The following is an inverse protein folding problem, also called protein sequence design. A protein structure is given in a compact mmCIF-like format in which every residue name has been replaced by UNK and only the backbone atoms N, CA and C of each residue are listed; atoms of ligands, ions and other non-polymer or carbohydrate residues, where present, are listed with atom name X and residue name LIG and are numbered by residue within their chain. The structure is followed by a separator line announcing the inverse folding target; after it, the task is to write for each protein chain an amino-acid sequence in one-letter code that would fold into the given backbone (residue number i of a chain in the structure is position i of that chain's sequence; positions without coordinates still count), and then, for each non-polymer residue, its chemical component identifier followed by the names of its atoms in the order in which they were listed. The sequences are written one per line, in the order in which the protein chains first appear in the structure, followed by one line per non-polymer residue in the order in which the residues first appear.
data_IF_794849803894
#
_entry.id   IF_794849803894
#
_cell.length_a   1.000
_cell.length_b   1.000
_cell.length_c   1.000
_cell.angle_alpha   90.00
_cell.angle_beta   90.00
_cell.angle_gamma   90.00
#
_symmetry.space_group_name_H-M   'P 1'
#
loop_
_entity.id
_entity.type
_entity.pdbx_description
1 polymer ?
#
# COMPACT_ATOMS: atom_id res chain seq x y z
N UNK A 1 6.39 -17.46 -1.16
CA UNK A 1 5.32 -15.90 -1.86
C UNK A 1 4.29 -15.42 -1.17
N UNK A 2 4.53 -14.34 -0.76
CA UNK A 2 3.17 -13.10 -0.23
C UNK A 2 1.79 -13.36 -0.61
N UNK A 3 0.71 -13.57 -0.02
CA UNK A 3 -0.44 -13.80 0.04
C UNK A 3 -1.11 -12.60 -1.10
N UNK A 4 0.02 -11.68 -0.59
CA UNK A 4 -0.91 -10.14 -1.46
C UNK A 4 -0.28 -9.70 -2.27
N UNK A 5 1.14 -10.71 -2.92
CA UNK A 5 1.77 -10.01 -4.16
C UNK A 5 1.39 -9.33 -4.89
N UNK A 6 -0.52 -10.17 -5.80
CA UNK A 6 -0.69 -9.65 -6.59
C UNK A 6 -0.89 -7.92 -6.42
N UNK A 7 -1.83 -7.72 -5.24
CA UNK A 7 -1.73 -6.30 -5.14
C UNK A 7 -0.72 -4.96 -5.70
N UNK A 8 0.52 -5.74 -5.22
CA UNK A 8 1.46 -5.11 -6.04
C UNK A 8 2.00 -5.06 -7.17
N UNK A 9 1.83 -6.33 -7.97
CA UNK A 9 2.02 -6.61 -9.44
C UNK A 9 1.09 -5.59 -10.31
N UNK A 10 -0.52 -5.66 -9.62
CA UNK A 10 -1.63 -4.78 -10.43
C UNK A 10 -1.06 -3.39 -10.01
N UNK A 11 -0.43 -2.58 -9.02
CA UNK A 11 -0.25 -1.23 -9.39
C UNK A 11 1.16 -1.19 -10.23
N UNK A 12 2.56 -2.40 -10.39
CA UNK A 12 2.74 -2.43 -11.60
C UNK A 12 2.28 -2.07 -13.18
N UNK A 13 1.29 -3.08 -12.63
CA UNK A 13 0.51 -2.87 -14.46
C UNK A 13 -0.28 -2.23 -15.11
N UNK A 14 -0.90 -1.54 -13.93
CA UNK A 14 -1.48 -0.37 -13.86
C UNK A 14 -0.90 0.65 -14.56
N UNK A 15 0.51 0.73 -13.84
CA UNK A 15 1.39 1.77 -14.35
C UNK A 15 2.04 2.04 -15.47
N UNK A 16 2.47 0.56 -16.02
CA UNK A 16 2.78 0.44 -17.12
C UNK A 16 1.38 0.82 -18.08
N UNK A 17 0.43 0.23 -18.23
CA UNK A 17 -0.57 0.64 -19.45
C UNK A 17 -0.89 2.25 -19.53
N UNK A 18 -1.11 2.97 -18.33
CA UNK A 18 -1.11 4.43 -18.37
C UNK A 18 -0.32 5.00 -18.75
N UNK A 19 1.28 4.68 -18.80
CA UNK A 19 2.35 4.88 -19.85
C UNK A 19 1.77 4.58 -21.17
N UNK A 20 1.61 3.30 -21.31
CA UNK A 20 1.29 3.01 -22.79
C UNK A 20 0.35 4.16 -23.89
N UNK A 21 -0.77 4.11 -22.95
CA UNK A 21 -1.67 5.02 -23.20
C UNK A 21 -1.39 6.61 -23.52
N UNK A 22 -0.36 6.99 -23.02
CA UNK A 22 0.07 8.14 -23.19
C UNK A 22 -0.67 9.16 -21.88
N UNK A 23 -1.42 8.55 -20.63
CA UNK A 23 -1.99 9.11 -19.79
C UNK A 23 -0.84 9.57 -18.36
N UNK A 24 -1.13 10.20 -17.43
CA UNK A 24 -0.43 10.90 -16.62
C UNK A 24 -0.03 10.22 -15.78
N UNK A 25 0.20 8.78 -15.19
CA UNK A 25 0.30 7.58 -14.52
C UNK A 25 -0.76 7.78 -13.68
N UNK A 26 -0.69 6.72 -12.57
CA UNK A 26 -1.71 6.26 -11.22
C UNK A 26 -2.29 7.95 -10.72
N UNK A 27 -3.43 8.03 -10.22
CA UNK A 27 -4.10 8.83 -9.43
C UNK A 27 -4.23 8.23 -7.97
N UNK A 28 -4.61 8.69 -7.04
CA UNK A 28 -4.92 8.18 -5.89
C UNK A 28 -6.11 8.18 -5.92
N UNK A 29 -6.93 8.42 -6.67
CA UNK A 29 -8.58 8.16 -7.19
C UNK A 29 -8.37 6.58 -7.86
N UNK A 30 -7.37 6.41 -9.02
CA UNK A 30 -7.41 4.94 -9.50
C UNK A 30 -7.36 3.97 -8.44
N UNK A 31 -6.77 4.21 -7.25
CA UNK A 31 -6.27 3.11 -6.65
C UNK A 31 -7.00 1.99 -6.10
N UNK A 32 -8.30 2.81 -5.52
CA UNK A 32 -9.56 2.28 -5.30
C UNK A 32 -9.96 1.17 -6.55
N UNK A 33 -9.82 0.78 -7.70
CA UNK A 33 -10.31 0.09 -8.53
C UNK A 33 -9.33 -0.92 -8.61
N UNK A 34 -7.80 -0.40 -8.65
CA UNK A 34 -6.23 -1.49 -8.89
C UNK A 34 -6.43 -2.22 -8.14
N UNK A 35 -6.30 -1.79 -6.26
CA UNK A 35 -6.30 -2.61 -5.51
C UNK A 35 -7.59 -3.31 -5.05
N UNK A 36 -8.92 -2.66 -5.38
CA UNK A 36 -10.61 -3.52 -5.42
C UNK A 36 -10.46 -4.82 -5.92
N UNK A 37 -9.91 -5.06 -7.69
CA UNK A 37 -9.51 -5.64 -8.22
C UNK A 37 -8.48 -7.24 -7.57
N UNK A 38 -7.72 -6.63 -7.42
CA UNK A 38 -6.44 -7.06 -7.47
C UNK A 38 -6.21 -7.81 -5.87
N UNK A 39 -7.15 -6.93 -4.99
CA UNK A 39 -7.39 -8.11 -3.38
C UNK A 39 -8.50 -9.10 -3.70
N UNK A 40 -9.35 -9.18 -4.66
CA UNK A 40 -10.72 -9.97 -5.25
C UNK A 40 -11.96 -9.77 -3.92
N UNK A 41 -11.75 -8.76 -3.38
CA UNK A 41 -12.53 -7.42 -2.19
C UNK A 41 -13.57 -6.55 -2.87
N UNK A 42 -13.13 -6.30 -4.01
CA UNK A 42 -13.59 -5.22 -4.42
C UNK A 42 -13.48 -3.90 -3.25
N UNK A 43 -13.50 -2.41 -3.94
CA UNK A 43 -12.94 -1.28 -3.31
C UNK A 43 -13.29 -1.03 -2.12
N UNK A 44 -15.12 -1.43 -1.81
CA UNK A 44 -15.66 -0.90 -0.76
C UNK A 44 -15.50 -1.93 0.96
N UNK A 45 -14.65 -3.24 0.74
CA UNK A 45 -14.49 -3.93 1.22
C UNK A 45 -13.04 -4.20 2.18
N UNK A 46 -12.31 -2.80 1.95
CA UNK A 46 -11.08 -2.43 2.48
C UNK A 46 -10.68 -1.22 2.47
N UNK A 47 -9.74 -1.09 3.92
CA UNK A 47 -8.99 0.10 3.84
C UNK A 47 -8.17 0.32 3.21
N UNK A 48 -7.96 1.33 2.20
CA UNK A 48 -7.22 2.03 1.09
C UNK A 48 -6.44 3.61 1.54
N UNK A 49 -5.28 3.61 1.76
CA UNK A 49 -4.52 4.77 1.99
C UNK A 49 -3.41 5.10 0.93
N UNK A 50 -3.48 5.87 0.06
CA UNK A 50 -4.31 7.31 0.33
C UNK A 50 -5.68 6.80 -0.55
N UNK A 51 -7.14 7.12 -0.50
CA UNK A 51 -7.94 6.42 -1.16
C UNK A 51 -9.32 6.47 -0.33
N UNK A 52 -10.05 5.90 -0.12
CA UNK A 52 -11.80 6.27 0.57
C UNK A 52 -11.52 6.23 2.17
N UNK A 53 -12.13 7.41 2.49
CA UNK A 53 -11.90 7.57 4.10
C UNK A 53 -13.60 6.64 4.44
N UNK A 54 -13.38 5.88 5.72
CA UNK A 54 -13.96 5.24 6.02
C UNK A 54 -13.75 5.19 7.65
N UNK A 55 -15.01 4.94 8.37
CA UNK A 55 -14.98 5.30 9.52
C UNK A 55 -14.83 3.09 9.78
N UNK A 56 -15.24 2.57 9.04
CA UNK A 56 -15.64 1.32 9.29
C UNK A 56 -14.02 0.81 9.00
N UNK A 57 -13.74 -0.49 10.09
CA UNK A 57 -12.78 -1.60 9.54
C UNK A 57 -12.82 -1.95 9.38
N UNK A 58 -12.07 -2.80 8.10
CA UNK A 58 -11.98 -3.69 7.46
C UNK A 58 -10.93 -4.77 8.00
N UNK A 59 -10.85 -5.98 7.39
CA UNK A 59 -9.63 -7.10 7.77
C UNK A 59 -8.98 -6.97 7.16
N UNK A 60 -8.91 -6.81 5.78
CA UNK A 60 -7.90 -5.72 4.64
C UNK A 60 -7.50 -4.51 4.65
N UNK A 61 -6.29 -4.11 5.08
CA UNK A 61 -5.99 -2.85 4.53
C UNK A 61 -4.77 -2.39 4.04
N UNK A 62 -4.34 -1.58 2.82
CA UNK A 62 -3.78 -1.54 1.70
C UNK A 62 -2.99 0.10 1.96
N UNK A 63 -2.33 0.52 1.92
CA UNK A 63 -1.24 1.42 2.09
C UNK A 63 -0.13 1.68 0.86
N UNK A 64 -0.56 2.43 0.22
CA UNK A 64 0.44 2.82 -1.51
C UNK A 64 1.12 4.19 -1.28
N UNK A 65 2.47 4.15 -1.30
CA UNK A 65 3.00 4.88 -1.46
C UNK A 65 3.76 5.29 -3.20
N UNK A 66 3.25 6.13 -4.15
CA UNK A 66 4.13 5.99 -5.35
C UNK A 66 4.66 7.39 -5.12
N UNK A 67 5.78 8.02 -5.47
CA UNK A 67 6.48 8.93 -5.64
C UNK A 67 7.36 9.12 -6.92
N UNK A 68 8.09 7.57 -7.51
CA UNK A 68 8.39 7.99 -8.81
C UNK A 68 7.55 8.34 -10.04
N UNK A 69 8.35 9.32 -10.92
CA UNK A 69 7.81 9.27 -12.43
C UNK A 69 7.36 8.37 -12.87
N UNK A 70 7.79 6.93 -12.92
CA UNK A 70 7.57 5.58 -13.69
C UNK A 70 5.74 5.31 -13.39
N UNK A 71 5.77 5.37 -11.67
CA UNK A 71 4.15 5.24 -11.80
C UNK A 71 3.36 6.47 -11.41
N UNK A 72 3.64 7.55 -10.98
CA UNK A 72 2.92 8.98 -10.63
C UNK A 72 3.83 9.99 -11.68
N UNK A 73 2.43 11.00 -12.35
CA UNK A 73 3.25 12.04 -12.83
C UNK A 73 2.96 13.18 -11.74
N UNK A 74 2.33 13.12 -10.44
CA UNK A 74 2.19 13.97 -9.57
C UNK A 74 2.04 13.70 -8.09
N UNK A 75 2.99 14.03 -7.51
CA UNK A 75 3.36 13.58 -6.03
C UNK A 75 2.63 14.14 -4.87
N UNK A 76 1.38 14.92 -5.62
CA UNK A 76 0.21 15.28 -4.95
C UNK A 76 -0.88 14.47 -4.72
N UNK A 77 -1.48 14.23 -3.54
CA UNK A 77 -2.18 12.93 -2.59
C UNK A 77 -1.36 11.46 -2.72
N UNK A 78 -0.63 11.64 -3.42
CA UNK A 78 0.40 10.34 -2.76
C UNK A 78 1.12 10.35 -1.25
N UNK A 79 1.32 9.10 -0.79
CA UNK A 79 1.89 9.02 0.51
C UNK A 79 3.47 8.97 -0.12
N UNK A 80 4.22 9.46 0.93
CA UNK A 80 5.42 9.14 1.21
C UNK A 80 6.00 7.87 1.87
N UNK A 81 6.66 6.90 2.28
CA UNK A 81 7.12 6.08 2.84
C UNK A 81 6.90 6.08 3.71
N UNK A 82 7.68 7.35 4.93
CA UNK A 82 7.37 7.71 5.76
C UNK A 82 5.85 7.91 6.34
N UNK A 83 4.55 8.72 5.54
CA UNK A 83 3.85 8.94 6.02
C UNK A 83 2.97 7.33 6.09
N UNK A 84 3.63 6.90 5.07
CA UNK A 84 2.44 5.35 4.85
C UNK A 84 2.70 4.34 5.95
N UNK A 85 4.16 4.05 6.53
CA UNK A 85 4.37 3.48 7.91
C UNK A 85 3.57 4.33 9.10
N UNK A 86 3.80 5.65 9.08
CA UNK A 86 3.02 5.91 9.92
C UNK A 86 1.72 5.86 10.30
N UNK A 87 1.16 6.03 8.67
CA UNK A 87 -0.73 5.73 8.49
C UNK A 87 -0.50 4.26 9.10
N UNK A 88 0.02 3.23 9.05
CA UNK A 88 -0.56 1.56 9.01
C UNK A 88 -0.08 1.82 10.23
N UNK A 89 0.78 1.84 11.04
CA UNK A 89 0.39 1.94 12.54
C UNK A 89 -0.20 2.69 13.22
N UNK A 90 -0.42 3.96 12.40
CA UNK A 90 -2.13 4.70 13.41
C UNK A 90 -3.27 3.84 12.95
N UNK A 91 -3.33 3.31 12.27
CA UNK A 91 -4.16 2.53 11.68
C UNK A 91 -4.98 0.92 12.70
N UNK A 92 -3.34 0.51 12.20
CA UNK A 92 -3.13 -1.60 12.99
C UNK A 92 -3.27 -1.32 14.83
N UNK A 93 -2.79 0.05 15.34
CA UNK A 93 -2.48 0.34 16.52
C UNK A 93 -3.85 0.69 17.18
N UNK A 94 -4.52 1.92 16.33
CA UNK A 94 -4.88 2.70 16.82
C UNK A 94 -6.97 2.03 16.86
N UNK A 95 -7.28 3.36 15.85
CA UNK A 95 -9.36 2.78 15.96
C UNK A 95 -8.95 1.42 15.11
N UNK A 96 -8.41 0.80 14.66
CA UNK A 96 -8.82 -0.56 13.61
C UNK A 96 -8.30 -1.62 14.39
N UNK A 97 -7.65 -1.31 15.51
CA UNK A 97 -7.28 -2.31 16.51
C UNK A 97 -7.76 -3.76 16.39
N UNK A 98 -6.99 -4.51 16.38
CA UNK A 98 -7.87 -6.11 16.62
C UNK A 98 -9.16 -6.37 15.04
N UNK A 99 -9.34 -5.52 14.31
CA UNK A 99 -10.53 -5.27 13.51
C UNK A 99 -9.87 -5.90 12.21
N UNK A 100 -8.51 -4.96 12.00
CA UNK A 100 -7.82 -5.06 10.36
C UNK A 100 -6.88 -6.55 11.21
N UNK A 101 -6.62 -7.56 10.37
CA UNK A 101 -5.55 -8.82 10.73
C UNK A 101 -5.10 -8.79 9.66
N UNK A 102 -4.93 -8.04 8.33
CA UNK A 102 -4.02 -7.93 7.60
C UNK A 102 -3.46 -6.22 7.13
N UNK A 103 -2.16 -6.22 6.99
CA UNK A 103 -2.33 -4.75 6.25
C UNK A 103 -1.33 -5.23 4.85
N UNK A 104 -1.16 -4.81 4.28
CA UNK A 104 -0.21 -4.52 2.79
C UNK A 104 0.28 -3.17 2.44
N UNK A 105 1.36 -3.14 2.83
CA UNK A 105 2.18 -1.27 1.88
C UNK A 105 2.75 -2.05 1.14
N UNK A 106 2.53 -1.16 -0.61
CA UNK A 106 3.26 -1.22 -1.85
C UNK A 106 3.88 0.34 -1.54
N UNK A 107 4.99 0.21 -2.14
CA UNK A 107 5.56 1.27 -2.16
C UNK A 107 6.85 1.38 -3.58
N UNK A 108 7.27 2.10 -4.11
CA UNK A 108 8.29 2.54 -5.17
C UNK A 108 9.22 3.14 -4.62
N UNK A 109 9.78 3.39 -3.49
CA UNK A 109 10.85 4.36 -3.08
C UNK A 109 10.58 3.72 -1.88
N UNK A 110 11.97 3.44 -0.98
CA UNK A 110 12.17 2.27 0.26
C UNK A 110 13.11 3.61 1.15
N UNK A 111 12.72 3.47 2.36
CA UNK A 111 13.89 4.40 3.07
C UNK A 111 14.47 3.84 4.55
N UNK A 112 15.11 3.19 4.59
CA UNK A 112 15.64 2.16 5.67
C UNK A 112 15.51 2.82 7.03
N UNK A 113 15.64 3.72 7.28
CA UNK A 113 15.52 4.90 8.43
C UNK A 113 14.15 5.10 8.86
N UNK A 114 13.31 4.71 8.04
CA UNK A 114 11.91 5.40 8.32
C UNK A 114 11.51 3.69 8.31
N UNK A 115 11.98 2.99 7.94
CA UNK A 115 11.60 1.69 8.71
C UNK A 115 11.83 1.31 10.01
N UNK A 116 13.26 1.66 10.05
CA UNK A 116 14.08 0.99 11.30
C UNK A 116 12.89 1.72 12.79
N UNK A 117 12.86 3.07 12.51
CA UNK A 117 12.33 4.04 12.88
C UNK A 117 11.19 3.25 13.77
N UNK A 118 10.24 2.66 13.39
CA UNK A 118 8.82 1.45 12.87
C UNK A 118 8.69 0.29 13.33
N UNK A 119 10.24 -0.06 13.07
CA UNK A 119 10.10 -1.26 13.10
C UNK A 119 9.63 -1.89 14.98
N UNK A 120 9.49 -1.65 15.83
CA UNK A 120 9.11 -1.69 17.03
C UNK A 120 7.67 -1.90 17.30
N UNK A 121 6.91 -1.18 16.21
CA UNK A 121 5.60 -0.76 16.25
C UNK A 121 5.10 -2.36 15.20
N UNK A 122 6.10 -2.13 13.47
CA UNK A 122 5.40 -3.14 13.00
C UNK A 122 5.81 -4.73 14.02
N UNK A 123 6.93 -5.06 14.82
CA UNK A 123 7.43 -5.80 15.29
C UNK A 123 5.76 -6.39 15.98
N UNK A 124 5.18 -5.47 16.92
CA UNK A 124 3.94 -5.47 17.72
C UNK A 124 2.38 -6.02 17.15
N UNK A 125 2.64 -5.37 15.84
CA UNK A 125 1.74 -5.57 14.79
C UNK A 125 1.19 -7.13 14.45
N UNK A 126 2.95 -7.63 14.21
CA UNK A 126 3.10 -8.60 13.85
C UNK A 126 2.26 -10.10 14.30
N UNK A 127 2.46 -9.75 15.91
CA UNK A 127 2.07 -10.25 16.77
C UNK A 127 0.64 -10.87 16.87
N UNK A 128 -0.25 -10.52 16.31
CA UNK A 128 -1.61 -10.38 16.23
C UNK A 128 -2.35 -10.25 14.74
N UNK A 129 -1.66 -9.59 13.43
CA UNK A 129 -2.18 -9.31 12.40
C UNK A 129 -0.50 -9.38 11.31
N UNK A 130 -1.39 -10.19 9.90
CA UNK A 130 -0.44 -10.43 8.81
C UNK A 130 0.20 -8.90 8.55
N UNK A 131 1.37 -8.54 8.14
CA UNK A 131 1.76 -7.97 7.55
C UNK A 131 3.03 -7.61 6.47
N UNK A 132 2.81 -7.49 4.99
CA UNK A 132 3.56 -7.90 4.27
C UNK A 132 3.99 -6.19 3.54
N UNK A 133 4.89 -6.15 3.04
CA UNK A 133 5.86 -4.38 2.37
C UNK A 133 6.24 -5.45 1.23
N UNK A 134 6.19 -4.81 0.58
CA UNK A 134 6.63 -4.84 -1.39
C UNK A 134 7.24 -3.18 -1.44
N UNK A 135 8.04 -3.32 -2.59
CA UNK A 135 9.13 -2.82 -3.16
C UNK A 135 8.91 -3.26 -5.00
N UNK A 136 8.04 -1.98 -5.18
CA UNK A 136 8.23 -1.81 -6.59
C UNK A 136 9.10 -1.58 -7.68
N UNK A 137 9.98 -2.48 -8.36
CA UNK A 137 10.74 -1.28 -9.47
C UNK A 137 11.10 -1.93 -10.44
N UNK A 138 10.74 -0.96 -11.79
CA UNK A 138 9.98 -0.96 -13.35
C UNK A 138 9.26 -2.41 -12.66
N UNK A 139 9.12 -3.57 -13.59
CA UNK A 139 8.44 -5.07 -13.40
C UNK A 139 8.79 -5.21 -12.44
N UNK A 140 9.01 -5.25 -11.28
CA UNK A 140 9.48 -6.34 -10.18
C UNK A 140 9.25 -6.03 -9.40
N UNK A 141 8.45 -7.26 -8.40
CA UNK A 141 7.84 -7.24 -6.96
C UNK A 141 8.87 -7.44 -6.13
N UNK A 142 9.31 -6.77 -5.25
CA UNK A 142 10.55 -7.36 -3.92
C UNK A 142 9.55 -7.22 -2.75
N UNK A 143 9.54 -8.99 -2.00
CA UNK A 143 9.07 -8.60 -0.51
C UNK A 143 10.35 -7.65 0.27
N UNK A 144 9.91 -7.01 0.97
CA UNK A 144 10.92 -6.42 2.25
C UNK A 144 10.59 -7.12 3.26
N UNK A 145 11.83 -7.24 4.20
CA UNK A 145 11.97 -7.79 5.32
C UNK A 145 11.32 -6.85 6.73
N UNK A 146 10.86 -7.16 7.42
CA UNK A 146 9.70 -6.65 8.27
C UNK A 146 10.25 -6.85 9.60
#
# INVERSE_FOLDING_TARGET
MGEWKEIAAAVIRAGAAMREDGMTGIAPRDLADIVGRASGRGSRNINLYPGMPSDTCYDLAVFVSLRSPEYTRSRRGHLVFAEALQLLVRHMQGACTGNTRTAVLVCDEYVQASLDFWRPNLRTIMQDAQLELYLIEGVHVVELPV
#
